data_IF_272188605380
#
_entry.id   IF_272188605380
#
_cell.length_a   1.000
_cell.length_b   1.000
_cell.length_c   1.000
_cell.angle_alpha   90.00
_cell.angle_beta   90.00
_cell.angle_gamma   90.00
#
_symmetry.space_group_name_H-M   'P 1'
#
loop_
_entity.id
_entity.type
_entity.pdbx_description
1 polymer ?
#
# COMPACT_ATOMS: atom_id res chain seq x y z
N UNK A 1 4.77 21.50 -20.50
CA UNK A 1 3.70 20.46 -19.78
C UNK A 1 4.13 20.76 -18.00
N UNK A 2 2.62 20.80 -17.23
CA UNK A 2 3.17 20.20 -15.82
C UNK A 2 2.28 19.35 -15.37
N UNK A 3 2.95 18.70 -14.62
CA UNK A 3 1.62 17.01 -13.87
C UNK A 3 1.12 17.89 -13.06
N UNK A 4 -0.11 18.15 -12.41
CA UNK A 4 -0.55 18.30 -11.13
C UNK A 4 -0.35 17.36 -10.08
N UNK A 5 -0.44 15.83 -10.26
CA UNK A 5 -0.61 15.00 -8.88
C UNK A 5 -0.16 13.81 -9.62
N UNK A 6 0.29 13.02 -8.41
CA UNK A 6 0.11 10.99 -8.97
C UNK A 6 -2.13 10.87 -8.94
N UNK A 7 -1.69 10.25 -9.80
CA UNK A 7 -3.12 9.51 -9.80
C UNK A 7 -3.69 8.47 -9.22
N UNK A 8 -2.68 7.44 -9.41
CA UNK A 8 -2.40 5.75 -8.51
C UNK A 8 -1.44 5.12 -9.35
N UNK A 9 -1.04 4.38 -8.44
CA UNK A 9 -0.21 3.04 -8.71
C UNK A 9 -0.29 2.43 -8.80
N UNK A 10 0.03 1.70 -9.86
CA UNK A 10 -0.08 -0.35 -10.52
C UNK A 10 0.69 -1.38 -10.11
N UNK A 11 -0.03 -2.35 -9.51
CA UNK A 11 1.01 -3.09 -9.07
C UNK A 11 0.47 -4.49 -9.55
N UNK A 12 1.13 -5.38 -10.45
CA UNK A 12 1.20 -7.30 -10.74
C UNK A 12 0.97 -7.76 -9.06
N UNK A 13 0.03 -8.85 -9.10
CA UNK A 13 -0.32 -9.15 -7.82
C UNK A 13 -0.21 -10.89 -7.71
N UNK A 14 -0.05 -12.15 -7.30
CA UNK A 14 0.02 -13.36 -7.75
C UNK A 14 -1.34 -13.67 -6.83
N UNK A 15 -1.89 -13.12 -6.06
CA UNK A 15 -3.67 -13.62 -5.32
C UNK A 15 -4.31 -12.22 -5.47
N UNK A 16 -5.13 -11.81 -6.25
CA UNK A 16 -6.34 -11.02 -5.58
C UNK A 16 -7.22 -11.25 -4.43
N UNK A 17 -7.27 -12.35 -3.61
CA UNK A 17 -7.74 -12.05 -2.56
C UNK A 17 -6.87 -11.91 -1.59
N UNK A 18 -5.62 -12.69 -1.70
CA UNK A 18 -4.69 -12.29 -0.30
C UNK A 18 -4.32 -11.01 -0.46
N UNK A 19 -4.28 -9.99 -2.02
CA UNK A 19 -4.24 -8.73 -2.10
C UNK A 19 -5.43 -8.05 -1.60
N UNK A 20 -6.88 -8.34 -1.59
CA UNK A 20 -7.80 -7.76 -0.75
C UNK A 20 -7.83 -7.75 1.13
N UNK A 21 -7.45 -9.24 1.22
CA UNK A 21 -7.09 -9.35 3.03
C UNK A 21 -6.18 -7.93 3.38
N UNK A 22 -5.34 -7.67 2.64
CA UNK A 22 -4.28 -6.84 2.73
C UNK A 22 -4.37 -5.58 2.70
N UNK A 23 -4.98 -4.65 1.55
CA UNK A 23 -5.37 -3.68 1.69
C UNK A 23 -6.96 -3.41 2.12
N UNK A 24 -7.78 -4.09 1.67
CA UNK A 24 -8.88 -3.66 2.69
C UNK A 24 -9.48 -4.15 3.51
N UNK A 25 -8.75 -5.10 4.35
CA UNK A 25 -9.31 -5.70 5.29
C UNK A 25 -8.13 -5.61 6.38
N UNK A 26 -6.73 -5.21 6.31
CA UNK A 26 -5.46 -4.96 6.73
C UNK A 26 -5.43 -3.32 7.39
N UNK A 27 -5.54 -2.71 6.04
CA UNK A 27 -5.02 -1.62 6.08
C UNK A 27 -6.15 -0.19 6.06
N UNK A 28 -7.44 -1.23 5.61
CA UNK A 28 -8.33 0.11 5.48
C UNK A 28 -8.92 0.50 4.29
N UNK A 29 -8.25 -0.08 3.02
CA UNK A 29 -8.65 0.57 1.72
C UNK A 29 -9.68 0.45 1.38
N UNK A 30 -10.60 1.78 0.71
CA UNK A 30 -12.21 1.01 0.51
C UNK A 30 -11.86 0.43 -0.93
N UNK A 31 -12.13 -0.79 -1.01
CA UNK A 31 -12.23 -1.52 -2.71
C UNK A 31 -13.04 -0.57 -2.93
N UNK A 32 -12.65 0.12 -4.45
CA UNK A 32 -13.90 0.86 -4.97
C UNK A 32 -14.62 -0.14 -6.60
N UNK A 33 -13.81 -0.62 -6.85
CA UNK A 33 -14.37 -2.13 -8.01
C UNK A 33 -13.90 -2.92 -8.83
N UNK A 34 -14.27 -3.33 -9.56
CA UNK A 34 -12.73 -4.29 -10.63
C UNK A 34 -12.89 -4.19 -11.62
N UNK A 35 -11.68 -4.46 -12.49
CA UNK A 35 -11.83 -4.24 -14.05
C UNK A 35 -11.62 -5.82 -14.82
N UNK A 36 -11.57 -6.11 -15.91
CA UNK A 36 -11.10 -6.75 -16.53
C UNK A 36 -11.68 -8.08 -16.12
N UNK A 37 -12.80 -8.51 -15.63
CA UNK A 37 -13.70 -10.05 -15.52
C UNK A 37 -12.85 -10.29 -14.07
N UNK A 38 -12.88 -8.83 -13.30
CA UNK A 38 -12.20 -9.40 -11.90
C UNK A 38 -10.93 -9.29 -11.62
N UNK A 39 -10.40 -9.53 -13.06
CA UNK A 39 -8.69 -9.76 -13.03
C UNK A 39 -7.72 -8.17 -12.51
N UNK A 40 -8.46 -7.36 -12.14
CA UNK A 40 -7.84 -5.63 -11.57
C UNK A 40 -9.33 -5.98 -10.81
N UNK A 41 -8.49 -5.17 -8.97
CA UNK A 41 -9.56 -4.38 -7.89
C UNK A 41 -8.73 -3.12 -7.99
N UNK A 42 -9.66 -2.55 -7.51
CA UNK A 42 -9.06 -0.65 -7.27
C UNK A 42 -9.23 -0.65 -5.92
N UNK A 43 -8.49 0.02 -5.28
CA UNK A 43 -8.06 0.06 -3.80
C UNK A 43 -8.42 2.03 -3.68
N UNK A 44 -8.71 2.77 -2.73
CA UNK A 44 -9.24 4.38 -2.25
C UNK A 44 -8.91 4.17 -1.12
N UNK A 45 -7.83 5.25 -0.70
CA UNK A 45 -7.29 5.93 0.51
C UNK A 45 -8.38 7.11 0.71
N UNK A 46 -9.56 7.62 0.24
CA UNK A 46 -10.32 8.78 -0.11
C UNK A 46 -9.65 9.86 -0.47
N UNK A 47 -9.31 9.77 -1.51
CA UNK A 47 -8.91 10.79 -2.05
C UNK A 47 -9.25 10.92 -3.33
N UNK A 48 -9.16 9.76 -4.07
CA UNK A 48 -9.04 9.56 -5.70
C UNK A 48 -10.25 8.45 -5.72
N UNK A 49 -11.14 8.39 -6.88
CA UNK A 49 -12.00 6.84 -7.05
C UNK A 49 -10.79 5.99 -7.02
N UNK A 50 -9.56 5.51 -7.30
CA UNK A 50 -8.60 4.74 -6.97
C UNK A 50 -7.21 5.01 -6.74
N UNK A 51 -6.66 4.56 -5.54
CA UNK A 51 -5.43 5.43 -5.47
C UNK A 51 -4.43 4.07 -6.01
N UNK A 52 -4.54 2.73 -5.60
CA UNK A 52 -4.24 1.68 -5.69
C UNK A 52 -4.79 0.89 -6.82
N UNK A 53 -4.11 0.34 -7.74
CA UNK A 53 -4.74 -0.50 -9.00
C UNK A 53 -4.10 -2.14 -8.60
N UNK A 54 -3.95 -3.17 -8.78
CA UNK A 54 -3.93 -4.43 -8.37
C UNK A 54 -4.27 -5.55 -9.49
N UNK A 55 -3.52 -5.42 -10.35
CA UNK A 55 -3.67 -6.42 -11.67
C UNK A 55 -3.05 -7.58 -11.24
N UNK A 56 -3.82 -9.16 -11.68
CA UNK A 56 -3.21 -10.41 -11.57
C UNK A 56 -2.16 -10.44 -12.38
N UNK A 57 -0.89 -10.96 -11.99
CA UNK A 57 -0.44 -11.30 -13.13
C UNK A 57 -0.48 -12.06 -14.28
N UNK A 58 0.31 -12.29 -15.38
CA UNK A 58 0.08 -13.03 -16.53
C UNK A 58 1.47 -14.46 -16.63
N UNK A 59 2.35 -14.37 -15.72
CA UNK A 59 3.23 -14.78 -15.87
C UNK A 59 3.46 -15.10 -14.40
N UNK A 60 4.15 -16.07 -13.99
CA UNK A 60 5.03 -16.37 -12.95
C UNK A 60 6.52 -15.50 -13.25
N UNK A 61 7.25 -14.51 -12.02
CA UNK A 61 8.03 -13.69 -11.92
C UNK A 61 8.70 -13.93 -10.44
N UNK A 62 9.85 -13.14 -10.48
CA UNK A 62 10.55 -12.87 -9.32
C UNK A 62 9.69 -12.00 -8.44
N UNK A 63 9.88 -11.47 -7.29
CA UNK A 63 8.96 -10.58 -6.63
C UNK A 63 9.20 -9.56 -6.97
N UNK A 64 9.36 -8.28 -5.34
CA UNK A 64 9.67 -6.88 -6.03
C UNK A 64 10.95 -7.33 -6.50
N UNK A 65 11.81 -5.69 -7.24
CA UNK A 65 13.32 -5.65 -6.93
C UNK A 65 14.04 -5.53 -5.87
N UNK A 66 15.48 -6.52 -5.96
CA UNK A 66 15.93 -6.22 -4.84
C UNK A 66 16.23 -4.76 -4.19
N UNK A 67 16.58 -4.37 -3.26
CA UNK A 67 16.81 -3.11 -2.92
C UNK A 67 18.14 -2.27 -3.57
N UNK A 68 18.45 -1.18 -3.88
CA UNK A 68 19.21 -0.53 -4.39
C UNK A 68 19.30 -0.64 -6.20
N UNK A 69 18.45 -1.28 -6.77
CA UNK A 69 18.25 -1.39 -8.00
C UNK A 69 17.04 -0.77 -8.74
N UNK A 70 17.31 -0.18 -9.84
CA UNK A 70 15.83 0.58 -10.89
C UNK A 70 14.97 0.32 -10.53
N UNK A 71 13.64 0.63 -10.23
CA UNK A 71 12.55 -0.07 -10.06
C UNK A 71 11.74 0.89 -9.03
N UNK A 72 10.26 0.01 -8.43
CA UNK A 72 9.66 0.49 -7.52
C UNK A 72 10.08 0.11 -5.86
N UNK A 73 10.20 1.22 -5.35
CA UNK A 73 11.06 0.69 -3.99
C UNK A 73 10.37 0.85 -2.66
N UNK A 74 9.18 1.60 -2.80
CA UNK A 74 7.90 1.58 -1.69
C UNK A 74 6.35 2.15 -2.30
N UNK A 75 5.55 1.66 -2.27
CA UNK A 75 4.03 2.67 -1.67
C UNK A 75 4.16 3.43 -0.57
N UNK A 76 3.82 4.46 0.00
CA UNK A 76 3.28 5.31 1.20
C UNK A 76 1.66 5.41 1.49
N UNK A 77 1.12 5.25 2.49
CA UNK A 77 0.29 5.76 3.06
C UNK A 77 -0.19 6.53 4.27
N UNK A 78 -0.53 7.56 4.23
CA UNK A 78 -0.71 8.65 5.20
C UNK A 78 -2.08 7.78 6.60
N UNK A 79 -1.09 7.56 7.72
CA UNK A 79 -2.23 7.07 8.71
C UNK A 79 -2.79 7.71 9.76
N UNK A 80 -2.65 9.01 9.74
CA UNK A 80 -3.17 10.02 10.61
C UNK A 80 -1.83 11.15 10.88
N UNK A 81 -2.27 11.76 12.11
CA UNK A 81 -1.60 13.59 11.98
C UNK A 81 -0.70 12.94 13.18
N UNK A 82 -0.60 12.24 13.91
CA UNK A 82 0.04 11.75 15.09
C UNK A 82 0.78 10.81 15.40
N UNK A 83 2.19 11.11 16.49
CA UNK A 83 3.29 9.64 16.89
C UNK A 83 2.26 8.57 17.37
N UNK A 84 1.30 9.20 18.01
CA UNK A 84 0.15 8.14 18.27
C UNK A 84 -0.49 7.01 18.01
N UNK A 85 -1.13 7.68 16.56
CA UNK A 85 -1.62 6.80 15.31
C UNK A 85 -0.71 5.96 15.04
N UNK A 86 0.55 6.44 14.60
CA UNK A 86 1.05 5.56 13.85
C UNK A 86 1.57 4.64 14.53
N UNK A 87 1.94 4.89 15.95
CA UNK A 87 1.72 3.89 17.07
C UNK A 87 1.05 2.83 17.28
N UNK A 88 -0.24 3.03 17.27
CA UNK A 88 -1.57 2.53 17.14
C UNK A 88 -1.43 1.61 15.53
N UNK A 89 -0.98 2.10 14.70
CA UNK A 89 -1.31 1.21 13.45
C UNK A 89 -0.27 0.39 13.14
N UNK A 90 0.85 0.19 13.96
CA UNK A 90 2.31 -0.47 14.46
C UNK A 90 1.93 -1.60 15.08
N UNK A 91 1.06 -1.44 16.33
CA UNK A 91 0.76 -2.44 17.11
C UNK A 91 -0.46 -2.89 16.71
N UNK A 92 -1.24 -2.97 15.80
CA UNK A 92 -2.23 -3.08 14.85
C UNK A 92 -2.16 -4.14 14.04
N UNK A 93 -0.39 -3.96 13.61
CA UNK A 93 -0.34 -5.11 12.13
C UNK A 93 0.68 -5.60 12.65
N UNK A 94 1.39 -5.50 13.67
CA UNK A 94 2.21 -6.49 14.43
C UNK A 94 1.23 -7.41 15.09
N UNK A 95 0.25 -6.75 15.37
CA UNK A 95 -0.73 -8.38 15.89
C UNK A 95 -0.85 -9.18 14.96
N UNK A 96 -1.68 -8.92 13.74
CA UNK A 96 -1.88 -9.32 12.26
C UNK A 96 -0.39 -10.58 11.71
N UNK A 97 0.41 -10.45 12.47
CA UNK A 97 1.69 -10.81 12.07
C UNK A 97 2.79 -10.49 10.84
N UNK A 98 2.33 -9.33 10.90
CA UNK A 98 2.80 -8.39 9.73
C UNK A 98 4.11 -7.45 10.68
N UNK A 99 5.41 -8.03 10.47
CA UNK A 99 6.80 -7.44 11.36
C UNK A 99 7.16 -6.02 10.64
N UNK A 100 7.26 -4.83 11.45
CA UNK A 100 7.75 -3.81 10.90
C UNK A 100 9.14 -3.50 10.70
N UNK A 101 9.30 -2.59 9.80
CA UNK A 101 10.54 -2.18 9.40
C UNK A 101 11.13 -1.13 8.98
N UNK A 102 12.47 -0.68 8.77
CA UNK A 102 12.88 0.88 7.96
C UNK A 102 11.73 1.71 8.92
N UNK A 103 11.93 1.64 10.29
CA UNK A 103 11.11 2.29 11.12
C UNK A 103 11.84 3.85 11.32
N UNK A 104 11.28 4.73 11.28
CA UNK A 104 11.61 6.50 11.42
C UNK A 104 10.73 7.15 12.61
N UNK A 105 11.18 8.21 12.94
CA UNK A 105 10.06 8.78 13.95
C UNK A 105 8.77 9.00 12.96
N UNK A 106 8.66 9.04 11.98
CA UNK A 106 7.38 9.15 11.31
C UNK A 106 6.77 8.19 10.63
N UNK A 107 7.38 7.24 10.36
CA UNK A 107 6.89 6.15 9.54
C UNK A 107 7.43 4.88 10.20
N UNK A 108 6.53 3.87 9.28
CA UNK A 108 7.45 2.25 9.40
C UNK A 108 7.01 1.54 8.38
N UNK A 109 7.57 0.75 7.80
CA UNK A 109 7.02 -0.55 6.49
C UNK A 109 6.93 -1.69 7.29
N UNK A 110 5.90 -2.20 6.12
CA UNK A 110 5.48 -3.70 6.23
C UNK A 110 5.66 -3.91 4.76
N UNK A 111 5.64 -5.57 4.65
CA UNK A 111 5.31 -6.08 3.49
C UNK A 111 4.05 -6.85 3.08
N UNK A 112 3.50 -5.90 1.61
CA UNK A 112 2.64 -6.43 1.24
C UNK A 112 2.44 -8.59 0.91
N UNK A 113 1.60 -9.63 0.49
CA UNK A 113 1.60 -10.29 0.34
C UNK A 113 2.56 -10.80 -0.76
N UNK A 114 2.45 -9.90 -1.86
CA UNK A 114 3.84 -10.13 -2.95
C UNK A 114 5.40 -9.67 -2.15
N UNK A 115 5.52 -8.95 -1.51
CA UNK A 115 6.87 -8.67 -0.89
C UNK A 115 6.86 -7.19 -1.09
N UNK A 116 6.38 -6.54 -1.36
CA UNK A 116 6.23 -4.90 -1.73
C UNK A 116 6.41 -4.73 -0.77
N UNK A 117 7.30 -3.23 -0.24
CA UNK A 117 7.60 -1.98 0.76
C UNK A 117 6.37 -1.44 0.83
N UNK A 118 5.50 -1.34 1.92
CA UNK A 118 4.17 -0.47 1.86
C UNK A 118 4.26 0.35 3.09
N UNK A 119 4.52 1.81 2.93
CA UNK A 119 5.25 2.57 4.03
C UNK A 119 4.08 3.40 4.32
N UNK A 120 3.75 2.95 6.12
CA UNK A 120 2.74 3.92 6.70
C UNK A 120 3.50 4.98 7.22
N UNK A 121 3.09 6.05 7.22
CA UNK A 121 3.41 7.36 7.63
C UNK A 121 2.46 8.08 8.43
N UNK A 122 2.65 9.06 9.28
CA UNK A 122 2.39 10.62 9.88
C UNK A 122 2.59 11.30 9.57
N UNK A 123 1.94 12.87 8.91
CA UNK A 123 2.30 13.96 8.58
C UNK A 123 1.50 14.56 9.69
N UNK A 124 2.30 15.92 10.30
CA UNK A 124 1.76 16.65 11.31
C UNK A 124 1.31 17.81 10.26
N UNK A 125 1.85 17.94 9.36
CA UNK A 125 1.98 19.52 8.84
C UNK A 125 0.39 19.08 8.04
N UNK A 126 -0.20 18.12 7.62
CA UNK A 126 -0.94 18.06 6.47
C UNK A 126 -2.02 18.07 7.27
N UNK A 127 -2.67 19.45 7.26
CA UNK A 127 -4.24 19.78 7.46
C UNK A 127 -5.38 18.82 7.28
N UNK A 128 -5.97 18.09 7.25
CA UNK A 128 -6.99 18.04 7.07
C UNK A 128 -8.33 18.67 6.32
#
# INVERSE_FOLDING_TARGET
MRVRELGHVSLFVRDLEATRRFYRDTLGLRETGTAKDGRIVFFSAGVHHHDLSCELARAAGPGPQPKGVPGLYHVAFDVGASPEELAAARRALEARGLPPFGETPHSFCVRDPDGHEVELYVDPGRRG
#
